data_IF_297512946685
#
_entry.id   IF_297512946685
#
_cell.length_a   1.000
_cell.length_b   1.000
_cell.length_c   1.000
_cell.angle_alpha   90.00
_cell.angle_beta   90.00
_cell.angle_gamma   90.00
#
_symmetry.space_group_name_H-M   'P 1'
#
loop_
_entity.id
_entity.type
_entity.pdbx_description
1 polymer ?
#
# COMPACT_ATOMS: atom_id res chain seq x y z
N UNK A 1 -3.88 22.95 -0.38
CA UNK A 1 -3.84 23.40 1.24
C UNK A 1 -3.56 25.29 1.35
N UNK A 2 -4.57 25.74 1.80
CA UNK A 2 -4.77 27.26 2.33
C UNK A 2 -3.55 27.59 2.99
N UNK A 3 -2.58 28.06 3.29
CA UNK A 3 -2.38 29.19 4.00
C UNK A 3 -2.95 30.09 4.77
N UNK A 4 -3.62 30.15 5.84
CA UNK A 4 -4.38 30.85 6.31
C UNK A 4 -3.68 32.57 6.39
N UNK A 5 -4.21 33.49 6.24
CA UNK A 5 -3.51 34.82 6.19
C UNK A 5 -3.69 35.33 7.59
N UNK A 6 -2.36 35.49 8.10
CA UNK A 6 -2.24 36.32 9.35
C UNK A 6 -1.41 35.38 10.18
N UNK A 7 -0.45 34.14 10.24
CA UNK A 7 0.32 33.23 10.23
C UNK A 7 1.76 33.70 9.57
N UNK A 8 2.89 34.02 10.27
CA UNK A 8 3.93 33.92 10.04
C UNK A 8 4.93 32.57 9.98
N UNK A 9 5.86 32.31 9.01
CA UNK A 9 5.87 31.16 8.46
C UNK A 9 7.37 31.47 8.62
N UNK A 10 8.08 30.43 8.98
CA UNK A 10 9.72 30.65 9.25
C UNK A 10 10.17 29.43 8.66
N UNK A 11 10.80 28.63 7.86
CA UNK A 11 11.29 27.44 6.92
C UNK A 11 12.76 27.83 8.36
N UNK A 12 12.86 26.68 9.04
CA UNK A 12 13.78 26.15 10.13
C UNK A 12 15.11 25.26 9.39
N UNK A 13 14.55 24.48 8.76
CA UNK A 13 15.26 23.62 7.42
C UNK A 13 14.64 22.84 6.09
N UNK A 14 15.24 22.74 5.44
CA UNK A 14 14.27 22.15 4.32
C UNK A 14 12.77 21.28 4.44
N UNK A 15 11.95 21.70 4.25
CA UNK A 15 10.35 21.32 4.78
C UNK A 15 10.17 20.98 6.23
N UNK A 16 10.60 21.87 6.75
CA UNK A 16 10.29 22.12 7.94
C UNK A 16 10.04 23.33 8.90
N UNK A 17 9.12 23.44 8.87
CA UNK A 17 8.27 24.98 9.46
C UNK A 17 7.80 25.63 10.50
N UNK A 18 8.53 26.44 10.99
CA UNK A 18 8.21 27.16 12.15
C UNK A 18 6.79 28.07 11.78
N UNK A 19 5.44 27.84 12.34
CA UNK A 19 4.19 28.53 12.07
C UNK A 19 3.73 29.13 12.98
N UNK A 20 4.04 30.75 13.34
CA UNK A 20 3.52 31.13 14.85
C UNK A 20 2.18 32.19 14.59
N UNK A 21 1.39 31.71 15.49
CA UNK A 21 0.15 32.21 15.69
C UNK A 21 -0.09 33.48 16.16
N UNK A 22 0.53 34.37 16.43
CA UNK A 22 0.46 35.39 17.04
C UNK A 22 2.29 36.07 16.67
N UNK A 23 2.07 37.40 16.62
CA UNK A 23 3.48 38.05 17.46
C UNK A 23 4.41 37.71 18.57
N UNK A 24 3.77 36.84 19.26
CA UNK A 24 4.48 36.33 20.39
C UNK A 24 5.34 34.53 19.84
N UNK A 25 6.56 35.28 19.44
CA UNK A 25 7.76 34.28 18.97
C UNK A 25 8.12 33.22 19.67
N UNK A 26 7.37 32.91 21.03
CA UNK A 26 7.39 31.56 21.82
C UNK A 26 6.60 30.51 21.58
N UNK A 27 5.38 30.83 20.90
CA UNK A 27 4.42 30.01 20.56
C UNK A 27 3.77 29.85 19.01
N UNK A 28 5.14 29.12 18.84
CA UNK A 28 4.61 28.43 17.22
C UNK A 28 4.33 26.86 17.40
N UNK A 29 3.36 26.38 16.12
CA UNK A 29 3.36 25.00 15.72
C UNK A 29 4.98 24.63 14.64
N UNK A 30 5.52 23.42 14.87
CA UNK A 30 5.94 23.05 13.80
C UNK A 30 5.49 22.22 12.98
N UNK A 31 5.27 22.66 11.46
CA UNK A 31 4.83 22.19 10.30
C UNK A 31 5.97 21.01 9.27
N UNK A 32 5.32 20.23 9.57
CA UNK A 32 6.35 18.93 8.43
C UNK A 32 6.01 19.12 7.18
N UNK A 33 6.97 19.47 5.89
CA UNK A 33 6.04 19.25 4.50
C UNK A 33 5.38 20.18 4.55
N UNK A 34 5.17 21.31 4.88
CA UNK A 34 3.56 21.95 4.42
C UNK A 34 2.47 21.45 4.52
N UNK A 35 2.24 20.38 5.33
CA UNK A 35 1.36 19.48 5.27
C UNK A 35 0.80 18.45 4.16
N UNK A 36 2.18 17.96 3.22
CA UNK A 36 2.03 17.18 2.51
C UNK A 36 2.81 15.85 2.89
N UNK A 37 2.90 14.74 2.34
CA UNK A 37 2.99 13.43 2.51
C UNK A 37 4.94 13.58 3.28
N UNK A 38 4.33 13.79 5.06
CA UNK A 38 5.82 13.54 5.34
C UNK A 38 6.82 12.25 5.20
N UNK A 39 6.59 11.55 4.96
CA UNK A 39 6.80 9.85 4.51
C UNK A 39 8.38 10.01 3.17
N UNK A 40 7.95 11.13 2.41
CA UNK A 40 8.53 12.04 1.64
C UNK A 40 9.58 13.15 1.26
N UNK A 41 8.77 14.04 1.97
CA UNK A 41 9.30 15.09 2.42
C UNK A 41 10.08 15.65 3.52
N UNK A 42 9.84 14.68 4.75
CA UNK A 42 11.12 14.32 6.03
C UNK A 42 11.29 13.24 6.14
N UNK A 43 11.09 12.12 5.53
CA UNK A 43 12.03 11.24 5.44
C UNK A 43 12.20 10.24 4.50
N UNK A 44 13.14 9.09 3.98
CA UNK A 44 13.31 8.35 2.88
C UNK A 44 12.31 7.41 1.89
N UNK A 45 10.88 7.43 2.92
CA UNK A 45 10.09 6.26 2.10
C UNK A 45 10.38 5.19 2.41
N UNK A 46 9.85 3.94 1.47
CA UNK A 46 9.91 2.68 1.71
C UNK A 46 11.73 2.49 0.82
N UNK A 47 11.79 1.14 1.32
CA UNK A 47 13.10 0.63 0.58
C UNK A 47 12.22 0.39 -0.52
N UNK A 48 13.20 0.39 -1.80
CA UNK A 48 12.94 -0.55 -3.03
C UNK A 48 12.66 -1.79 -3.20
N UNK A 49 13.01 -2.37 -2.29
CA UNK A 49 13.27 -3.92 -2.39
C UNK A 49 11.73 -4.15 -1.59
N UNK A 50 11.14 -3.44 -0.74
CA UNK A 50 9.62 -3.64 0.25
C UNK A 50 8.78 -3.22 -1.04
N UNK A 51 8.73 -2.12 -1.75
CA UNK A 51 7.85 -1.62 -3.06
C UNK A 51 8.00 -3.02 -4.06
N UNK A 52 8.93 -3.30 -4.34
CA UNK A 52 8.85 -4.53 -5.31
C UNK A 52 7.50 -5.14 -4.83
N UNK A 53 7.22 -5.77 -4.01
CA UNK A 53 5.86 -6.57 -3.63
C UNK A 53 4.73 -5.81 -4.14
N UNK A 54 4.87 -4.52 -3.86
CA UNK A 54 3.29 -3.48 -3.92
C UNK A 54 3.50 -3.42 -5.34
N UNK A 55 4.53 -3.38 -6.27
CA UNK A 55 4.73 -3.22 -7.80
C UNK A 55 4.43 -5.01 -8.45
N UNK A 56 4.76 -5.51 -8.03
CA UNK A 56 4.07 -7.24 -8.31
C UNK A 56 2.72 -7.10 -8.09
N UNK A 57 2.39 -6.66 -7.26
CA UNK A 57 0.72 -6.88 -7.27
C UNK A 57 -0.18 -6.23 -8.12
N UNK A 58 0.34 -5.02 -8.32
CA UNK A 58 0.23 -3.63 -9.52
C UNK A 58 -0.05 -4.46 -10.58
N UNK A 59 1.10 -4.92 -10.81
CA UNK A 59 1.28 -5.68 -12.29
C UNK A 59 -0.16 -7.13 -12.53
N UNK A 60 0.58 -7.81 -11.45
CA UNK A 60 -0.79 -8.98 -11.34
C UNK A 60 -1.71 -8.78 -11.71
N UNK A 61 -2.60 -7.47 -10.96
CA UNK A 61 -3.73 -6.83 -10.90
C UNK A 61 -4.20 -6.31 -12.11
N UNK A 62 -3.20 -5.55 -13.21
CA UNK A 62 -3.93 -5.85 -14.40
C UNK A 62 -4.05 -6.94 -14.93
N UNK A 63 -3.00 -7.96 -15.12
CA UNK A 63 -3.10 -8.95 -16.02
C UNK A 63 -4.02 -9.89 -15.74
N UNK A 64 -4.30 -9.80 -14.50
CA UNK A 64 -5.82 -10.74 -13.83
C UNK A 64 -6.93 -9.72 -14.86
N UNK A 65 -7.31 -8.29 -14.54
CA UNK A 65 -8.33 -7.89 -15.10
C UNK A 65 -8.22 -8.22 -16.65
N UNK A 66 -6.89 -7.91 -17.44
CA UNK A 66 -7.24 -7.98 -18.50
C UNK A 66 -7.61 -9.58 -19.54
N UNK A 67 -6.76 -10.70 -18.53
CA UNK A 67 -6.79 -11.84 -18.79
C UNK A 67 -7.99 -12.56 -18.31
N UNK A 68 -8.71 -12.56 -17.56
CA UNK A 68 -9.57 -13.17 -16.72
C UNK A 68 -10.89 -12.56 -16.60
N UNK A 69 -10.90 -11.20 -16.54
CA UNK A 69 -12.07 -10.22 -16.78
C UNK A 69 -12.62 -9.27 -18.03
N UNK A 70 -11.53 -9.19 -19.06
CA UNK A 70 -11.92 -8.56 -20.20
C UNK A 70 -10.89 -8.80 -21.72
N UNK A 71 -10.50 -10.19 -21.60
CA UNK A 71 -9.75 -10.36 -22.63
C UNK A 71 -11.08 -10.79 -24.24
N UNK A 72 -11.84 -11.97 -23.58
CA UNK A 72 -12.54 -12.37 -24.34
C UNK A 72 -13.60 -11.61 -24.60
N UNK A 73 -14.32 -10.75 -24.18
CA UNK A 73 -15.34 -9.44 -23.99
C UNK A 73 -15.55 -8.61 -25.30
N UNK A 74 -16.41 -8.42 -25.86
CA UNK A 74 -16.50 -7.54 -26.97
C UNK A 74 -16.48 -5.68 -26.58
N UNK A 75 -16.15 -4.92 -26.82
CA UNK A 75 -16.04 -3.41 -26.80
C UNK A 75 -17.68 -2.90 -25.83
N UNK A 76 -18.42 -3.48 -26.55
CA UNK A 76 -19.89 -3.14 -25.81
C UNK A 76 -20.29 -3.66 -24.61
N UNK A 77 -19.41 -5.24 -24.21
CA UNK A 77 -19.86 -5.19 -23.03
C UNK A 77 -19.28 -5.17 -21.98
N UNK A 78 -17.39 -4.82 -22.10
CA UNK A 78 -16.86 -4.69 -21.13
C UNK A 78 -16.87 -3.33 -20.35
N UNK A 79 -17.80 -1.94 -20.64
CA UNK A 79 -18.47 -1.17 -19.79
C UNK A 79 -19.50 -1.87 -18.39
N UNK A 80 -20.11 -2.65 -19.14
CA UNK A 80 -21.22 -3.26 -18.29
C UNK A 80 -20.44 -3.94 -16.78
N UNK A 81 -19.37 -4.40 -17.21
CA UNK A 81 -18.56 -5.51 -16.28
C UNK A 81 -17.18 -4.84 -15.30
N UNK A 82 -17.63 -3.49 -15.70
CA UNK A 82 -16.13 -2.74 -15.07
C UNK A 82 -17.43 -2.70 -13.35
N UNK A 83 -15.94 -3.05 -12.79
CA UNK A 83 -16.77 -2.86 -11.21
C UNK A 83 -15.34 -2.91 -9.93
N UNK A 84 -15.41 -2.63 -9.32
CA UNK A 84 -14.73 -2.73 -8.05
C UNK A 84 -14.32 -4.02 -7.42
N UNK A 85 -13.25 -4.45 -7.84
CA UNK A 85 -13.29 -5.78 -6.94
C UNK A 85 -11.79 -5.82 -6.37
N UNK A 86 -11.97 -7.21 -5.10
CA UNK A 86 -10.48 -7.31 -4.42
C UNK A 86 -9.95 -8.51 -5.36
N UNK A 87 -8.31 -8.22 -4.89
CA UNK A 87 -8.26 -9.29 -6.27
C UNK A 87 -7.64 -10.80 -5.12
N UNK A 88 -7.91 -11.24 -6.11
CA UNK A 88 -7.68 -12.85 -5.37
C UNK A 88 -6.95 -12.86 -4.35
N UNK A 89 -6.92 -13.92 -3.43
CA UNK A 89 -5.86 -13.55 -2.67
C UNK A 89 -4.41 -14.55 -2.57
N UNK A 90 -4.99 -15.44 -3.28
CA UNK A 90 -3.58 -16.29 -4.03
C UNK A 90 -2.61 -15.56 -4.50
N UNK A 91 -3.15 -14.42 -5.55
CA UNK A 91 -1.87 -13.66 -6.34
C UNK A 91 -0.75 -12.65 -5.23
N UNK A 92 -1.80 -12.26 -3.99
CA UNK A 92 -1.02 -11.39 -3.41
C UNK A 92 0.11 -12.48 -2.49
N UNK A 93 -0.48 -13.34 -2.41
CA UNK A 93 0.35 -15.00 -1.31
C UNK A 93 1.45 -15.04 -2.26
N UNK A 94 1.42 -15.54 -3.40
CA UNK A 94 2.34 -15.64 -4.81
C UNK A 94 3.21 -14.83 -4.62
N UNK A 95 3.28 -13.82 -4.43
CA UNK A 95 4.11 -12.14 -4.55
C UNK A 95 4.93 -12.43 -3.44
N UNK A 96 4.38 -12.80 -1.61
CA UNK A 96 4.56 -12.65 -0.71
C UNK A 96 5.67 -14.00 -0.89
N UNK A 97 5.23 -14.94 -1.14
CA UNK A 97 6.01 -16.49 -1.08
C UNK A 97 7.50 -16.03 -2.01
N UNK A 98 7.39 -15.31 -3.27
CA UNK A 98 8.58 -15.42 -3.96
C UNK A 98 9.44 -14.30 -3.11
N UNK A 99 9.02 -13.36 -2.58
CA UNK A 99 9.73 -12.49 -1.31
C UNK A 99 10.39 -13.07 -0.75
N UNK A 100 9.53 -13.97 0.11
CA UNK A 100 10.42 -14.87 1.16
C UNK A 100 11.85 -14.84 1.21
N UNK A 101 11.70 -15.68 -0.13
CA UNK A 101 13.18 -16.17 -0.25
C UNK A 101 14.13 -14.93 -0.53
N UNK A 102 14.05 -14.15 -1.02
CA UNK A 102 14.76 -12.83 -1.36
C UNK A 102 15.21 -12.27 -0.04
N UNK A 103 13.92 -12.18 0.97
CA UNK A 103 14.63 -11.74 2.39
C UNK A 103 15.25 -12.64 3.23
N UNK A 104 15.61 -14.12 2.68
CA UNK A 104 16.20 -14.83 3.44
C UNK A 104 15.67 -15.83 4.39
N UNK A 105 14.10 -15.74 3.95
CA UNK A 105 13.36 -16.23 5.12
C UNK A 105 12.84 -17.32 4.52
N UNK A 106 12.04 -18.68 5.58
CA UNK A 106 12.06 -19.79 4.94
C UNK A 106 10.44 -20.28 5.35
N UNK A 107 9.51 -20.12 4.10
CA UNK A 107 8.09 -20.55 4.44
C UNK A 107 7.93 -21.72 4.79
N UNK A 108 6.74 -21.72 5.98
CA UNK A 108 6.23 -22.50 6.48
C UNK A 108 5.46 -23.60 5.63
N UNK A 109 5.86 -24.63 5.57
CA UNK A 109 4.68 -25.70 5.01
C UNK A 109 3.42 -26.08 6.14
N UNK A 110 2.31 -26.16 5.98
CA UNK A 110 1.68 -26.35 7.05
C UNK A 110 1.30 -28.25 6.94
N UNK A 111 1.03 -28.49 8.01
CA UNK A 111 0.73 -30.40 7.89
C UNK A 111 -0.58 -30.00 8.01
N UNK A 112 -1.41 -31.40 7.58
CA UNK A 112 -3.12 -31.35 7.30
C UNK A 112 -3.46 -31.33 8.64
N UNK A 113 -3.21 -31.44 9.83
CA UNK A 113 -3.47 -30.84 11.54
C UNK A 113 -3.45 -29.51 11.37
N UNK A 114 -2.22 -29.01 11.11
CA UNK A 114 -2.18 -27.38 11.33
C UNK A 114 -3.20 -26.98 10.66
N UNK A 115 -3.52 -27.28 9.16
CA UNK A 115 -4.14 -26.63 8.16
C UNK A 115 -5.71 -26.33 8.46
N UNK A 116 -6.00 -27.45 9.03
CA UNK A 116 -7.60 -28.27 9.84
C UNK A 116 -7.83 -27.30 11.51
N UNK A 117 -6.83 -27.00 11.81
CA UNK A 117 -6.53 -25.70 13.13
C UNK A 117 -6.80 -24.39 12.48
N UNK A 118 -6.15 -23.96 11.74
CA UNK A 118 -6.55 -22.97 11.00
C UNK A 118 -7.91 -22.57 10.17
N UNK A 119 -8.60 -23.66 9.40
CA UNK A 119 -9.46 -23.46 8.62
C UNK A 119 -8.74 -23.46 7.35
N UNK A 120 -7.95 -23.44 7.23
CA UNK A 120 -7.26 -23.47 5.33
C UNK A 120 -6.79 -24.81 4.89
N UNK A 121 -6.27 -24.56 3.42
CA UNK A 121 -5.77 -25.68 2.91
C UNK A 121 -4.72 -25.49 2.74
N UNK A 122 -3.63 -27.08 2.78
CA UNK A 122 -2.59 -27.03 3.12
C UNK A 122 -1.30 -26.19 2.17
N UNK A 123 -2.10 -25.93 1.12
CA UNK A 123 -1.44 -24.45 0.04
C UNK A 123 -1.83 -23.77 0.09
N UNK A 124 -3.08 -23.42 0.98
CA UNK A 124 -3.31 -21.71 1.32
C UNK A 124 -4.95 -21.88 -0.11
N UNK A 125 -5.36 -20.68 -0.12
CA UNK A 125 -4.62 -19.19 0.19
C UNK A 125 -5.04 -19.74 2.03
N UNK A 126 -3.86 -18.72 1.96
CA UNK A 126 -3.76 -18.70 3.47
C UNK A 126 -4.91 -17.51 4.35
N UNK A 127 -5.20 -16.62 3.74
CA UNK A 127 -6.27 -15.36 4.00
C UNK A 127 -7.55 -15.81 3.89
N UNK A 128 -8.45 -15.48 5.11
CA UNK A 128 -9.88 -15.84 4.88
C UNK A 128 -10.26 -14.85 3.74
N UNK A 129 -11.33 -15.03 3.14
CA UNK A 129 -12.53 -14.16 2.02
C UNK A 129 -12.56 -12.65 2.91
N UNK A 130 -12.38 -13.11 4.28
CA UNK A 130 -13.41 -11.50 5.07
C UNK A 130 -11.93 -10.93 5.28
N UNK A 131 -11.09 -11.38 5.20
CA UNK A 131 -9.18 -10.38 5.35
C UNK A 131 -9.20 -9.59 4.06
N UNK A 132 -9.19 -8.19 4.76
CA UNK A 132 -9.22 -6.67 3.84
C UNK A 132 -7.74 -6.73 3.12
N UNK A 133 -6.75 -6.82 3.79
CA UNK A 133 -5.65 -6.25 3.81
C UNK A 133 -4.76 -7.39 2.90
#
# INVERSE_FOLDING_TARGET
>A
MYKRQGYKWVEVKPQVHQVYRSEDENNYLILLSEGRLVNLGNATGHPSRVMDGSFANQVLGQIHLFQEKFADLPASEKAAKIRVEVLPKKLDEEVAAAMVAGFGGVLTQLTQEQAGYLGVAVEGPFKSDAYKY
#
